data_IF_849642145396
#
_entry.id   IF_849642145396
#
_cell.length_a   1.000
_cell.length_b   1.000
_cell.length_c   1.000
_cell.angle_alpha   90.00
_cell.angle_beta   90.00
_cell.angle_gamma   90.00
#
_symmetry.space_group_name_H-M   'P 1'
#
loop_
_entity.id
_entity.type
_entity.pdbx_description
1 polymer ?
#
# COMPACT_ATOMS: atom_id res chain seq x y z
N UNK A 1 -26.84 5.19 -13.82
CA UNK A 1 -26.18 4.84 -12.38
C UNK A 1 -27.16 3.53 -12.63
N UNK A 2 -26.86 2.45 -13.71
CA UNK A 2 -26.99 0.90 -13.99
C UNK A 2 -26.00 -0.31 -13.24
N UNK A 3 -24.61 0.51 -12.85
CA UNK A 3 -23.67 -0.13 -12.47
C UNK A 3 -23.63 -1.03 -11.39
N UNK A 4 -24.41 -0.42 -10.02
CA UNK A 4 -23.95 -0.83 -8.89
C UNK A 4 -25.61 -1.37 -8.45
N UNK A 5 -26.48 -1.79 -9.12
CA UNK A 5 -27.72 -2.65 -9.50
C UNK A 5 -27.18 -3.90 -10.05
N UNK A 6 -26.22 -3.83 -10.72
CA UNK A 6 -25.51 -5.06 -11.51
C UNK A 6 -24.62 -6.14 -10.21
N UNK A 7 -24.17 -5.08 -9.27
CA UNK A 7 -23.37 -5.63 -8.18
C UNK A 7 -23.75 -6.64 -7.19
N UNK A 8 -25.03 -6.07 -7.12
CA UNK A 8 -26.00 -7.02 -6.16
C UNK A 8 -26.36 -8.32 -6.44
N UNK A 9 -25.85 -8.81 -7.90
CA UNK A 9 -26.76 -9.88 -8.64
C UNK A 9 -25.43 -10.68 -8.86
N UNK A 10 -24.21 -10.07 -9.04
CA UNK A 10 -22.58 -10.87 -8.95
C UNK A 10 -22.55 -11.74 -7.74
N UNK A 11 -22.00 -13.01 -7.64
CA UNK A 11 -21.70 -13.66 -6.51
C UNK A 11 -20.27 -13.56 -7.38
N UNK A 12 -19.03 -12.71 -6.17
CA UNK A 12 -17.86 -12.59 -6.43
C UNK A 12 -17.01 -14.11 -5.66
N UNK A 13 -16.36 -14.32 -6.07
CA UNK A 13 -15.51 -15.96 -5.02
C UNK A 13 -14.95 -15.39 -4.13
N UNK A 14 -15.03 -15.55 -3.25
CA UNK A 14 -14.69 -15.93 -2.09
C UNK A 14 -14.64 -17.33 -1.49
N UNK A 15 -13.19 -17.15 -0.37
CA UNK A 15 -12.85 -18.33 0.22
C UNK A 15 -12.88 -17.75 1.99
N UNK A 16 -13.26 -18.70 2.86
CA UNK A 16 -13.49 -18.09 4.21
C UNK A 16 -11.94 -17.67 4.76
N UNK A 17 -10.99 -18.73 4.49
CA UNK A 17 -9.49 -17.96 4.73
C UNK A 17 -8.65 -17.36 4.08
N UNK A 18 -8.87 -17.11 2.62
CA UNK A 18 -8.33 -16.07 1.52
C UNK A 18 -9.28 -14.85 1.36
N UNK A 19 -10.53 -14.47 2.16
CA UNK A 19 -10.88 -13.56 1.20
C UNK A 19 -11.74 -13.59 -0.08
N UNK A 20 -11.89 -12.57 -0.65
CA UNK A 20 -12.09 -12.53 -2.48
C UNK A 20 -10.80 -12.83 -3.07
N UNK A 21 -11.36 -13.92 -3.97
CA UNK A 21 -10.37 -14.66 -4.99
C UNK A 21 -9.86 -13.32 -6.09
N UNK A 22 -8.64 -13.54 -6.48
CA UNK A 22 -7.90 -13.27 -7.33
C UNK A 22 -6.72 -13.90 -8.45
N UNK A 23 -6.64 -13.77 -9.78
CA UNK A 23 -6.05 -14.60 -10.55
C UNK A 23 -4.77 -14.35 -9.76
N UNK A 24 -4.43 -13.03 -9.65
CA UNK A 24 -2.92 -12.90 -9.08
C UNK A 24 -2.78 -12.81 -7.64
N UNK A 25 -1.78 -13.41 -6.97
CA UNK A 25 -2.07 -13.84 -5.64
C UNK A 25 -1.76 -12.99 -4.61
N UNK A 26 -1.26 -11.68 -5.08
CA UNK A 26 -0.93 -10.78 -4.49
C UNK A 26 -2.02 -9.83 -4.37
N UNK A 27 -3.17 -10.13 -4.66
CA UNK A 27 -4.91 -9.41 -5.01
C UNK A 27 -5.57 -10.16 -4.04
N UNK A 28 -5.16 -11.36 -3.55
CA UNK A 28 -6.07 -11.97 -2.66
C UNK A 28 -5.97 -11.50 -1.73
N UNK A 29 -7.52 -11.55 -0.98
CA UNK A 29 -8.10 -11.01 0.69
C UNK A 29 -8.88 -9.82 0.52
N UNK A 30 -8.66 -9.01 0.94
CA UNK A 30 -9.83 -7.64 0.60
C UNK A 30 -9.40 -6.96 -0.51
N UNK A 31 -8.57 -7.34 -2.11
CA UNK A 31 -8.36 -7.26 -3.08
C UNK A 31 -7.63 -5.64 -3.21
N UNK A 32 -8.10 -4.97 -2.13
CA UNK A 32 -7.83 -3.16 -2.21
C UNK A 32 -6.18 -2.73 -2.46
N UNK A 33 -6.32 -2.05 -3.30
CA UNK A 33 -5.18 -1.53 -4.33
C UNK A 33 -4.93 -0.02 -3.57
N UNK A 34 -3.69 0.38 -2.61
CA UNK A 34 -3.92 1.74 -2.42
C UNK A 34 -2.45 2.18 -3.18
N UNK A 35 -2.32 3.67 -3.89
CA UNK A 35 -0.66 3.91 -4.30
C UNK A 35 -0.98 5.13 -4.07
N UNK A 36 0.64 5.33 -3.51
CA UNK A 36 0.74 6.81 -3.49
C UNK A 36 2.25 6.92 -4.42
N UNK A 37 2.24 8.16 -5.02
CA UNK A 37 3.38 8.54 -6.17
C UNK A 37 3.92 9.78 -5.02
N UNK A 38 5.22 9.74 -4.24
CA UNK A 38 5.61 10.59 -3.31
C UNK A 38 7.20 11.31 -3.79
N UNK A 39 7.46 12.38 -3.72
CA UNK A 39 8.77 12.42 -4.10
C UNK A 39 9.69 12.36 -2.60
N UNK A 40 10.46 10.93 -3.05
CA UNK A 40 10.97 11.07 -1.18
C UNK A 40 12.87 10.97 -1.84
N UNK A 41 13.17 12.34 -2.19
CA UNK A 41 14.70 12.30 -2.64
C UNK A 41 15.75 11.44 -1.51
N UNK A 42 15.53 12.23 -0.34
CA UNK A 42 16.55 12.54 0.50
C UNK A 42 16.36 10.61 1.33
N UNK A 43 16.03 10.78 2.10
CA UNK A 43 15.21 9.51 2.74
C UNK A 43 15.37 8.20 2.02
N UNK A 44 15.84 7.81 0.64
CA UNK A 44 16.15 7.16 -0.55
C UNK A 44 17.30 6.61 -0.23
N UNK A 45 18.04 7.51 -0.17
CA UNK A 45 19.22 7.71 -0.21
C UNK A 45 19.94 6.97 0.52
N UNK A 46 21.44 6.01 0.17
CA UNK A 46 22.26 4.76 0.56
C UNK A 46 22.08 5.20 2.37
N UNK A 47 22.70 6.32 3.29
CA UNK A 47 22.85 6.43 4.26
C UNK A 47 21.60 6.34 5.30
N UNK A 48 20.72 6.53 4.49
CA UNK A 48 18.98 6.33 5.33
C UNK A 48 18.36 5.15 4.58
N UNK A 49 18.95 3.86 3.87
CA UNK A 49 18.29 2.46 3.54
C UNK A 49 17.73 2.12 4.94
N UNK A 50 18.45 1.78 6.12
CA UNK A 50 18.24 1.11 7.18
C UNK A 50 16.65 1.62 7.49
N UNK A 51 16.47 2.92 8.07
CA UNK A 51 15.41 3.42 8.26
C UNK A 51 14.49 3.57 7.22
N UNK A 52 14.93 3.65 6.04
CA UNK A 52 13.39 3.89 4.79
C UNK A 52 13.22 2.41 4.81
N UNK A 53 14.22 1.34 4.84
CA UNK A 53 13.57 -0.06 4.83
C UNK A 53 12.76 -0.18 5.99
N UNK A 54 13.05 -0.33 7.51
CA UNK A 54 12.22 -0.48 8.57
C UNK A 54 10.94 0.19 8.37
N UNK A 55 10.73 1.72 7.80
CA UNK A 55 9.31 1.54 8.08
C UNK A 55 8.59 1.44 6.64
N UNK A 56 9.05 0.68 5.71
CA UNK A 56 8.41 0.17 4.90
C UNK A 56 8.02 -1.08 5.36
N UNK A 57 8.80 -2.02 5.66
CA UNK A 57 8.55 -3.37 6.48
C UNK A 57 7.50 -3.17 7.66
N UNK A 58 7.63 -2.48 8.64
CA UNK A 58 6.70 -2.02 9.64
C UNK A 58 5.45 -1.77 9.52
N UNK A 59 4.71 -0.82 8.53
CA UNK A 59 3.92 -0.81 7.55
C UNK A 59 3.47 -1.53 6.37
N UNK A 60 4.05 -2.56 6.15
CA UNK A 60 3.95 -3.62 5.01
C UNK A 60 4.04 -2.83 3.52
N UNK A 61 4.41 -1.41 3.21
CA UNK A 61 4.52 -0.64 2.20
C UNK A 61 5.11 -1.46 1.19
N UNK A 62 4.98 -1.82 -0.24
CA UNK A 62 6.11 -1.81 -1.36
C UNK A 62 6.09 -0.74 -2.11
N UNK A 63 7.16 -0.35 -1.86
CA UNK A 63 7.99 0.44 -3.21
C UNK A 63 8.32 0.24 -4.59
N UNK A 64 8.21 1.03 -5.14
CA UNK A 64 8.86 0.89 -6.59
C UNK A 64 9.15 2.54 -7.08
N UNK A 65 10.96 2.38 -7.22
CA UNK A 65 11.51 3.82 -8.55
C UNK A 65 10.82 4.00 -9.50
N UNK A 66 10.01 4.98 -9.58
CA UNK A 66 9.40 5.53 -10.93
C UNK A 66 10.34 6.29 -11.49
N UNK A 67 10.57 7.32 -11.13
CA UNK A 67 11.79 8.83 -11.79
C UNK A 67 12.88 9.19 -10.60
N UNK A 68 13.61 10.01 -10.92
CA UNK A 68 14.14 11.03 -10.63
C UNK A 68 13.79 11.12 -8.60
N UNK A 69 14.00 10.78 -7.73
CA UNK A 69 13.65 10.91 -6.36
C UNK A 69 11.46 10.83 -6.10
N UNK A 70 11.29 9.94 -7.12
CA UNK A 70 9.78 9.58 -7.06
C UNK A 70 9.78 7.99 -7.11
N UNK A 71 8.72 7.70 -5.98
CA UNK A 71 8.28 6.76 -5.93
C UNK A 71 6.91 5.90 -5.43
N UNK A 72 6.48 4.89 -6.18
CA UNK A 72 5.42 4.48 -6.00
C UNK A 72 5.38 3.48 -5.08
N UNK A 73 4.61 3.92 -3.85
CA UNK A 73 4.21 3.36 -2.35
C UNK A 73 3.08 2.99 -2.41
N UNK A 74 3.09 1.01 -2.82
CA UNK A 74 1.43 0.32 -2.79
C UNK A 74 1.67 -0.44 -1.10
N UNK A 75 0.42 -0.39 -0.45
CA UNK A 75 -0.04 -1.37 0.46
C UNK A 75 0.33 -2.91 0.20
N UNK A 76 1.01 -3.52 0.58
CA UNK A 76 1.58 -4.91 0.62
C UNK A 76 0.41 -6.25 0.73
N UNK A 77 0.58 -5.74 2.03
CA UNK A 77 -0.54 -6.91 2.99
C UNK A 77 -2.13 -6.85 2.85
N UNK A 78 -3.00 -7.64 2.17
CA UNK A 78 -3.97 -7.56 1.73
C UNK A 78 -5.33 -8.54 2.53
N UNK A 79 -4.45 -9.67 2.90
CA UNK A 79 -5.26 -11.15 3.39
C UNK A 79 -5.10 -10.71 5.17
N UNK A 80 -6.17 -11.12 6.10
CA UNK A 80 -6.70 -11.16 7.03
C UNK A 80 -6.30 -9.84 7.76
N UNK A 81 -7.09 -8.70 7.05
CA UNK A 81 -7.36 -7.61 7.54
C UNK A 81 -8.44 -6.84 6.24
N UNK A 82 -9.25 -5.86 6.87
CA UNK A 82 -10.39 -5.44 6.40
C UNK A 82 -9.74 -4.34 5.22
N UNK A 83 -10.39 -3.73 4.51
CA UNK A 83 -9.97 -2.65 3.69
C UNK A 83 -9.46 -1.14 4.36
N UNK A 84 -10.36 -1.26 5.66
CA UNK A 84 -10.43 0.27 6.09
C UNK A 84 -9.21 0.09 7.15
N UNK A 85 -8.85 -1.16 7.33
CA UNK A 85 -7.55 -0.87 8.89
C UNK A 85 -6.41 -1.25 7.59
N UNK A 86 -6.38 -2.06 5.51
CA UNK A 86 -4.96 -1.47 4.84
C UNK A 86 -5.82 -0.11 4.72
N UNK A 87 -6.36 0.51 4.51
CA UNK A 87 -6.47 2.07 4.31
C UNK A 87 -5.49 2.38 5.63
N UNK A 88 -5.84 2.81 7.05
CA UNK A 88 -5.99 3.26 7.91
C UNK A 88 -4.12 3.01 8.33
N UNK A 89 -3.90 1.74 7.77
CA UNK A 89 -2.17 1.46 8.42
C UNK A 89 -1.35 1.93 6.82
N UNK A 90 -2.17 1.92 5.98
CA UNK A 90 -1.10 2.38 4.74
C UNK A 90 -1.23 4.00 5.10
N UNK A 91 -2.11 4.66 5.15
CA UNK A 91 -2.22 6.57 5.68
C UNK A 91 -1.27 6.73 6.90
N UNK A 92 -0.79 5.45 7.93
CA UNK A 92 -0.16 6.10 8.93
C UNK A 92 1.13 6.02 8.44
N UNK A 93 1.72 4.49 7.84
CA UNK A 93 3.03 4.46 7.42
C UNK A 93 3.75 5.35 5.98
N UNK A 94 2.93 5.94 5.18
CA UNK A 94 2.68 7.26 4.89
C UNK A 94 3.29 8.71 5.47
N UNK A 95 2.57 8.64 6.43
CA UNK A 95 2.74 9.85 6.99
C UNK A 95 4.08 10.32 7.85
N UNK A 96 4.04 8.97 8.52
CA UNK A 96 5.52 8.83 8.59
C UNK A 96 6.79 8.96 7.79
N UNK A 97 6.56 8.39 6.65
CA UNK A 97 7.35 8.50 5.74
C UNK A 97 7.90 9.62 5.20
N UNK A 98 6.12 10.18 4.85
CA UNK A 98 6.79 11.93 4.16
C UNK A 98 7.03 12.73 6.13
N UNK A 99 7.24 12.65 7.22
CA UNK A 99 7.75 13.01 8.13
C UNK A 99 8.68 13.01 8.57
N UNK A 100 9.97 11.72 7.88
CA UNK A 100 11.04 11.06 7.92
C UNK A 100 11.95 12.03 6.50
N UNK A 101 11.42 11.91 5.70
CA UNK A 101 11.44 13.24 4.31
C UNK A 101 11.77 14.48 4.98
N UNK A 102 10.59 14.86 5.27
CA UNK A 102 10.68 16.44 5.89
C UNK A 102 11.95 17.04 6.84
N UNK A 103 12.17 15.82 7.93
CA UNK A 103 12.93 16.27 9.05
C UNK A 103 14.53 16.10 8.17
N UNK A 104 15.13 15.23 7.07
CA UNK A 104 16.42 15.47 6.21
C UNK A 104 16.40 16.63 5.32
N UNK A 105 15.01 17.51 5.18
CA UNK A 105 15.24 19.07 4.87
C UNK A 105 15.68 20.38 5.89
N UNK A 106 15.70 20.00 7.35
CA UNK A 106 15.72 20.52 8.09
C UNK A 106 18.04 20.69 7.94
#
# INVERSE_FOLDING_TARGET
>A
MKGFDLIKELNFAQHPRFGFLAHNLKHIGNTLRIIVKAKISKLALEENSNKFETLLETHGIKMKKIDNGIYELTNGKRVGMTEIESARNFQKGIKEIITAEKCLHL
#
